data_IF_466524914646
#
_entry.id   IF_466524914646
#
_cell.length_a   1.000
_cell.length_b   1.000
_cell.length_c   1.000
_cell.angle_alpha   90.00
_cell.angle_beta   90.00
_cell.angle_gamma   90.00
#
_symmetry.space_group_name_H-M   'P 1'
#
loop_
_entity.id
_entity.type
_entity.pdbx_description
1 polymer ?
#
# COMPACT_ATOMS: atom_id res chain seq x y z
N UNK A 1 0.86 -21.70 22.15
CA UNK A 1 0.14 -22.20 20.59
C UNK A 1 -1.35 -21.07 19.95
N UNK A 2 -0.97 -20.13 19.56
CA UNK A 2 -2.00 -19.14 20.15
C UNK A 2 -1.92 -17.38 18.86
N UNK A 3 -0.69 -17.71 17.64
CA UNK A 3 -0.55 -16.70 16.93
C UNK A 3 -1.19 -16.45 15.94
N UNK A 4 -2.31 -17.87 15.17
CA UNK A 4 -3.00 -17.85 13.99
C UNK A 4 -4.43 -17.62 14.05
N UNK A 5 -5.14 -16.92 15.41
CA UNK A 5 -6.34 -15.73 15.50
C UNK A 5 -6.78 -14.37 15.30
N UNK A 6 -5.48 -13.80 15.27
CA UNK A 6 -5.56 -12.49 15.37
C UNK A 6 -5.42 -12.21 13.55
N UNK A 7 -4.44 -12.59 12.81
CA UNK A 7 -4.57 -12.91 11.43
C UNK A 7 -5.78 -13.30 10.62
N UNK A 8 -6.65 -14.27 11.04
CA UNK A 8 -7.69 -14.24 10.32
C UNK A 8 -8.93 -13.28 11.00
N UNK A 9 -8.75 -12.74 11.89
CA UNK A 9 -9.92 -11.58 12.39
C UNK A 9 -9.88 -10.30 11.53
N UNK A 10 -8.46 -9.45 11.85
CA UNK A 10 -8.42 -8.76 10.63
C UNK A 10 -8.83 -9.11 9.09
N UNK A 11 -8.38 -10.00 8.82
CA UNK A 11 -8.42 -10.54 7.31
C UNK A 11 -10.29 -10.72 7.22
N UNK A 12 -10.87 -11.92 7.82
CA UNK A 12 -12.37 -11.36 7.84
C UNK A 12 -13.19 -9.78 7.81
N UNK A 13 -12.51 -9.17 8.88
CA UNK A 13 -13.05 -7.91 8.71
C UNK A 13 -12.84 -6.97 7.54
N UNK A 14 -11.72 -7.20 7.07
CA UNK A 14 -11.36 -6.18 6.29
C UNK A 14 -12.00 -6.52 4.65
N UNK A 15 -11.75 -7.68 4.78
CA UNK A 15 -12.71 -8.43 3.57
C UNK A 15 -14.22 -8.38 3.94
N UNK A 16 -15.09 -8.85 4.72
CA UNK A 16 -16.12 -8.32 4.84
C UNK A 16 -16.52 -6.20 4.80
N UNK A 17 -15.54 -5.72 5.10
CA UNK A 17 -15.80 -3.90 4.85
C UNK A 17 -15.79 -3.76 3.75
N UNK A 18 -14.80 -4.34 2.92
CA UNK A 18 -14.33 -4.27 1.56
C UNK A 18 -15.53 -5.35 0.22
N UNK A 19 -16.24 -5.68 0.76
CA UNK A 19 -16.88 -6.81 0.17
C UNK A 19 -18.86 -6.07 0.36
N UNK A 20 -19.11 -5.30 1.44
CA UNK A 20 -19.91 -4.53 1.96
C UNK A 20 -20.37 -3.47 1.17
N UNK A 21 -18.75 -2.39 1.07
CA UNK A 21 -18.45 -1.16 0.36
C UNK A 21 -18.65 -1.07 -1.22
N UNK A 22 -18.51 -1.73 -1.41
CA UNK A 22 -18.50 -2.57 -2.88
C UNK A 22 -19.64 -2.83 -3.10
N UNK A 23 -20.01 -3.57 -2.89
CA UNK A 23 -21.61 -4.21 -2.77
C UNK A 23 -23.13 -2.84 -2.83
N UNK A 24 -22.67 -2.25 -1.27
CA UNK A 24 -23.80 -1.06 -1.10
C UNK A 24 -23.19 0.09 -1.81
N UNK A 25 -22.66 0.84 -1.62
CA UNK A 25 -21.99 2.25 -2.09
C UNK A 25 -21.58 2.31 -3.25
N UNK A 26 -20.83 1.31 -4.08
CA UNK A 26 -20.12 1.47 -5.35
C UNK A 26 -21.15 1.09 -6.19
N UNK A 27 -21.83 -0.03 -5.86
CA UNK A 27 -22.23 -1.31 -6.74
C UNK A 27 -21.67 -2.03 -8.13
N UNK A 28 -20.29 -2.13 -7.18
CA UNK A 28 -19.53 -3.65 -8.32
C UNK A 28 -19.47 -4.73 -7.60
N UNK A 29 -20.03 -5.43 -8.44
CA UNK A 29 -19.48 -6.87 -8.00
C UNK A 29 -18.23 -7.63 -8.91
N UNK A 30 -17.21 -7.31 -8.31
CA UNK A 30 -16.18 -8.00 -8.47
C UNK A 30 -15.15 -8.49 -7.63
N UNK A 31 -15.82 -10.04 -7.13
CA UNK A 31 -14.50 -10.32 -6.19
C UNK A 31 -13.12 -10.61 -6.61
N UNK A 32 -12.49 -10.41 -7.84
CA UNK A 32 -11.25 -10.37 -7.85
C UNK A 32 -10.37 -9.02 -7.24
N UNK A 33 -11.41 -8.26 -7.68
CA UNK A 33 -11.35 -6.66 -7.15
C UNK A 33 -11.10 -6.52 -5.57
N UNK A 34 -12.31 -6.99 -5.03
CA UNK A 34 -12.36 -7.02 -3.64
C UNK A 34 -11.43 -7.59 -2.79
N UNK A 35 -10.39 -8.95 -3.38
CA UNK A 35 -9.75 -9.47 -2.85
C UNK A 35 -8.68 -8.82 -2.69
N UNK A 36 -8.27 -7.87 -3.52
CA UNK A 36 -7.19 -7.51 -4.27
C UNK A 36 -7.60 -6.20 -3.21
N UNK A 37 -7.95 -5.63 -2.94
CA UNK A 37 -7.97 -4.28 -2.01
C UNK A 37 -8.01 -4.33 -0.55
N UNK A 38 -8.94 -5.85 -0.53
CA UNK A 38 -8.92 -6.62 1.13
C UNK A 38 -7.24 -6.85 1.47
N UNK A 39 -6.54 -7.70 0.69
CA UNK A 39 -5.18 -7.75 0.55
C UNK A 39 -4.65 -7.12 0.83
N UNK A 40 -4.90 -5.64 -0.25
CA UNK A 40 -4.00 -4.74 0.19
C UNK A 40 -4.25 -3.71 1.53
N UNK A 41 -5.26 -3.99 1.77
CA UNK A 41 -5.96 -3.09 3.35
C UNK A 41 -4.88 -4.08 4.58
N UNK A 42 -4.83 -4.78 4.21
CA UNK A 42 -4.23 -6.15 5.36
C UNK A 42 -2.92 -6.14 5.18
N UNK A 43 -2.36 -5.78 4.40
CA UNK A 43 -0.80 -5.62 4.09
C UNK A 43 -0.43 -4.30 4.35
N UNK A 44 -0.92 -3.23 4.31
CA UNK A 44 -0.38 -2.13 4.61
C UNK A 44 -0.89 -1.41 6.62
N UNK A 45 -1.66 -2.66 6.91
CA UNK A 45 -2.10 -1.96 8.45
C UNK A 45 -0.71 -2.53 8.89
N UNK A 46 -0.32 -3.11 8.64
CA UNK A 46 1.03 -3.42 9.43
C UNK A 46 2.65 -2.81 8.68
N UNK A 47 2.92 -2.50 9.89
CA UNK A 47 4.44 -1.74 9.60
C UNK A 47 5.59 -1.88 8.88
N UNK A 48 5.23 -4.12 8.89
CA UNK A 48 6.28 -4.41 8.34
C UNK A 48 6.01 -4.40 6.81
N UNK A 49 4.63 -4.63 6.52
CA UNK A 49 4.13 -4.73 5.32
C UNK A 49 4.57 -3.17 4.57
N UNK A 50 4.41 -2.13 4.85
CA UNK A 50 5.01 -0.69 5.00
C UNK A 50 6.09 -0.74 4.91
N UNK A 51 6.99 -0.84 5.80
CA UNK A 51 8.65 -1.68 5.27
C UNK A 51 9.31 -2.39 4.97
N UNK A 52 8.59 -3.31 4.06
CA UNK A 52 9.07 -4.39 3.15
C UNK A 52 10.66 -4.17 2.78
N UNK A 53 10.89 -2.72 1.93
CA UNK A 53 11.74 -2.70 0.68
C UNK A 53 12.90 -1.87 1.91
N UNK A 54 14.36 -2.02 1.80
CA UNK A 54 15.14 -1.33 2.16
C UNK A 54 16.07 -1.04 0.82
N UNK A 55 16.36 0.15 1.10
CA UNK A 55 17.89 0.93 0.24
C UNK A 55 18.78 0.56 0.46
N UNK A 56 19.83 1.17 0.25
CA UNK A 56 21.70 0.11 0.09
C UNK A 56 21.83 1.26 1.28
N UNK A 57 21.78 1.89 2.31
CA UNK A 57 21.78 2.06 3.50
C UNK A 57 21.23 0.86 4.51
N UNK A 58 20.52 0.43 4.11
CA UNK A 58 19.04 -0.41 4.99
C UNK A 58 18.41 -0.19 5.68
N UNK A 59 18.19 1.34 5.57
CA UNK A 59 16.93 1.83 6.05
C UNK A 59 15.75 1.52 5.36
N UNK A 60 14.54 1.38 5.45
CA UNK A 60 13.28 1.10 4.83
C UNK A 60 12.71 2.39 4.05
N UNK A 61 12.37 2.24 3.03
CA UNK A 61 12.31 3.20 2.07
C UNK A 61 10.60 3.71 2.20
N UNK A 62 10.21 4.31 2.72
CA UNK A 62 8.74 5.08 2.56
C UNK A 62 8.55 6.24 2.09
N UNK A 63 9.30 6.41 1.43
CA UNK A 63 9.43 7.76 0.16
C UNK A 63 9.19 7.03 -1.23
N UNK A 64 8.13 7.47 -2.01
CA UNK A 64 8.08 7.13 -3.63
C UNK A 64 9.09 7.01 -4.34
N UNK A 65 9.53 8.95 -4.30
CA UNK A 65 10.09 9.27 -5.08
C UNK A 65 11.68 7.93 -4.90
N UNK A 66 12.34 7.72 -3.94
CA UNK A 66 13.47 6.67 -3.55
C UNK A 66 13.11 5.46 -3.65
N UNK A 67 12.03 4.85 -3.70
CA UNK A 67 11.74 3.78 -3.82
C UNK A 67 11.47 3.55 -5.39
N UNK A 68 10.98 4.51 -6.07
CA UNK A 68 11.36 4.38 -8.07
C UNK A 68 12.85 4.69 -8.15
N UNK A 69 13.57 5.18 -7.75
CA UNK A 69 14.87 5.11 -7.71
C UNK A 69 15.85 3.88 -7.53
N UNK A 70 15.19 2.99 -6.25
CA UNK A 70 15.77 1.69 -5.71
C UNK A 70 15.45 1.23 -7.33
N UNK A 71 13.94 1.22 -8.16
CA UNK A 71 13.24 -0.12 -8.70
C UNK A 71 14.04 -0.24 -9.85
N UNK A 72 15.03 1.21 -10.06
CA UNK A 72 15.43 1.54 -11.57
C UNK A 72 16.62 0.56 -11.69
N UNK A 73 17.58 0.72 -10.68
CA UNK A 73 18.65 -0.75 -10.18
C UNK A 73 18.40 -2.03 -9.79
N UNK A 74 16.95 -2.08 -9.93
CA UNK A 74 16.85 -3.58 -9.49
C UNK A 74 16.97 -4.39 -11.04
N UNK A 75 17.17 -6.03 -11.27
CA UNK A 75 16.37 -6.44 -12.34
C UNK A 75 15.51 -7.34 -11.88
N UNK A 76 14.64 -8.01 -13.09
CA UNK A 76 14.04 -9.16 -12.70
C UNK A 76 13.08 -9.26 -12.10
N UNK A 77 12.83 -10.15 -11.20
CA UNK A 77 11.43 -10.44 -10.31
C UNK A 77 11.64 -9.10 -9.30
N UNK A 78 12.83 -8.55 -8.63
CA UNK A 78 12.79 -8.02 -7.91
C UNK A 78 12.33 -6.50 -8.37
N UNK A 79 12.72 -6.03 -9.25
CA UNK A 79 12.12 -4.98 -9.72
C UNK A 79 10.40 -4.53 -10.11
N UNK A 80 10.08 -5.60 -10.79
CA UNK A 80 8.61 -6.20 -10.99
C UNK A 80 7.61 -6.08 -9.43
N UNK A 81 8.27 -6.73 -8.10
CA UNK A 81 7.78 -6.75 -7.17
C UNK A 81 8.05 -5.41 -6.40
N UNK A 82 9.34 -4.84 -6.62
CA UNK A 82 9.27 -3.12 -6.22
C UNK A 82 8.07 -2.17 -6.84
N UNK A 83 7.78 -2.25 -8.16
CA UNK A 83 6.69 -1.67 -8.92
C UNK A 83 5.67 -1.96 -8.03
N UNK A 84 5.52 -3.40 -8.03
CA UNK A 84 4.07 -3.51 -7.48
C UNK A 84 3.78 -3.08 -6.10
N UNK A 85 4.98 -3.24 -5.22
CA UNK A 85 4.75 -2.52 -3.92
C UNK A 85 4.55 -0.60 -4.17
N UNK A 86 5.15 -0.16 -5.13
CA UNK A 86 4.82 1.14 -5.06
C UNK A 86 4.10 1.90 -5.32
N UNK A 87 2.90 0.56 -6.82
CA UNK A 87 1.41 0.80 -6.48
C UNK A 87 0.98 0.82 -5.32
N UNK A 88 1.01 0.15 -5.17
CA UNK A 88 0.15 -0.92 -3.98
C UNK A 88 0.21 0.13 -2.65
N UNK A 89 1.66 0.90 -2.42
CA UNK A 89 1.66 1.71 -1.21
C UNK A 89 0.77 3.26 -1.17
N UNK A 90 1.31 3.75 -3.22
CA UNK A 90 0.33 4.71 -3.29
C UNK A 90 -0.80 4.77 -3.40
N UNK A 91 -1.41 3.64 -3.54
CA UNK A 91 -3.12 3.43 -3.57
C UNK A 91 -3.18 3.39 -2.21
N UNK A 92 -2.29 2.65 -1.25
CA UNK A 92 -3.34 2.80 0.13
C UNK A 92 -3.12 4.28 0.63
N UNK A 93 -1.99 4.63 0.56
CA UNK A 93 -1.82 6.22 0.79
C UNK A 93 -2.87 7.39 0.63
N UNK A 94 -2.98 7.11 -0.63
CA UNK A 94 -4.17 8.18 -1.83
C UNK A 94 -4.96 7.79 -0.99
N UNK A 95 -6.12 6.32 -0.78
CA UNK A 95 -7.10 6.13 -0.30
C UNK A 95 -7.21 6.60 1.20
N UNK A 96 -6.21 6.40 2.46
CA UNK A 96 -6.47 6.39 3.48
C UNK A 96 -5.99 8.37 3.87
N UNK A 97 -5.39 9.07 3.16
CA UNK A 97 -5.23 10.28 3.56
C UNK A 97 -5.38 10.76 2.13
N UNK A 98 -6.63 10.96 1.56
CA UNK A 98 -6.77 11.63 -0.09
C UNK A 98 -6.10 13.19 0.29
N UNK A 99 -6.55 13.99 1.31
CA UNK A 99 -5.60 15.73 1.32
C UNK A 99 -4.19 15.57 1.18
N UNK A 100 -3.28 14.18 1.83
CA UNK A 100 -1.63 14.27 1.20
C UNK A 100 -2.19 14.31 -0.43
N UNK A 101 -3.00 14.05 -1.54
CA UNK A 101 -2.78 14.46 -2.36
C UNK A 101 -3.60 15.57 -3.17
N UNK A 102 -3.97 16.05 -2.38
CA UNK A 102 -4.70 17.74 -2.75
C UNK A 102 -3.59 18.94 -2.81
N UNK A 103 -2.46 18.96 -1.96
CA UNK A 103 -1.63 19.74 -2.01
C UNK A 103 -0.96 20.42 -2.88
N UNK A 104 -1.76 21.22 -3.75
CA UNK A 104 -1.50 21.92 -5.08
C UNK A 104 -0.29 22.80 -5.05
N UNK A 105 0.50 21.45 -5.98
CA UNK A 105 1.74 22.30 -7.26
C UNK A 105 2.11 23.94 -6.53
N UNK A 106 3.10 23.87 -5.78
CA UNK A 106 4.51 24.59 -6.59
C UNK A 106 5.74 23.97 -6.52
N UNK A 107 6.16 22.09 -5.82
CA UNK A 107 7.02 21.72 -6.52
C UNK A 107 6.53 20.29 -6.41
N UNK A 108 6.51 19.97 -7.98
CA UNK A 108 6.06 18.36 -7.60
C UNK A 108 7.51 17.45 -7.31
N UNK A 109 8.43 17.58 -6.52
CA UNK A 109 9.33 16.68 -5.92
C UNK A 109 8.96 16.19 -4.38
N UNK A 110 8.36 17.15 -3.85
CA UNK A 110 8.54 17.00 -2.41
C UNK A 110 7.10 16.44 -1.72
N UNK A 111 6.12 16.05 -2.55
CA UNK A 111 5.06 15.44 -2.60
C UNK A 111 5.19 14.24 -2.23
N UNK A 112 5.94 12.99 -2.23
CA UNK A 112 6.00 12.13 -1.21
C UNK A 112 7.17 11.80 -0.62
N UNK A 113 7.86 12.86 -0.10
CA UNK A 113 8.98 12.43 0.82
C UNK A 113 8.64 12.14 2.56
N UNK A 114 7.25 12.25 2.49
CA UNK A 114 6.64 12.62 3.64
C UNK A 114 4.99 11.60 4.16
N UNK A 115 5.07 10.51 4.07
CA UNK A 115 4.02 9.06 4.70
C UNK A 115 4.24 9.19 5.77
N UNK A 116 5.69 9.18 6.31
CA UNK A 116 5.74 8.99 7.59
C UNK A 116 6.37 10.05 8.92
N UNK A 117 5.76 10.97 8.54
CA UNK A 117 6.07 11.93 9.81
C UNK A 117 5.67 11.80 11.15
#
# INVERSE_FOLDING_TARGET
MTADHSNSAMQRYFTGLAENTFQTQLGVVDPLLIDYVSDLLIRFVRLDGLQKFRGVTGRPLLSVVEMMAEATERLGSAKRELHRHIGDFTLFWAGVFPEALRRQSTETGHQFESYCS
#
